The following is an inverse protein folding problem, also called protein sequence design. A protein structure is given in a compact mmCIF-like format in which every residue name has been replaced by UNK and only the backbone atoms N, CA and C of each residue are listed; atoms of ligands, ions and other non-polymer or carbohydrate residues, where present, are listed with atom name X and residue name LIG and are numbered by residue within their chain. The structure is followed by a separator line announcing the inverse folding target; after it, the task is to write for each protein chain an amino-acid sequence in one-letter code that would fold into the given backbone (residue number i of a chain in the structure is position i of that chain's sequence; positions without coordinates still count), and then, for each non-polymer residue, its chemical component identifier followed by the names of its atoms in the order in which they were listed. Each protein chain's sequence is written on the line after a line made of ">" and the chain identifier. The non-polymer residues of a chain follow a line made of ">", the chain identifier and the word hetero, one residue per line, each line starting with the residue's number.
data_IF_707378403605
#
_entry.id   IF_707378403605
#
_cell.length_a   1.000
_cell.length_b   1.000
_cell.length_c   1.000
_cell.angle_alpha   90.00
_cell.angle_beta   90.00
_cell.angle_gamma   90.00
#
_symmetry.space_group_name_H-M   'P 1'
#
loop_
_entity.id
_entity.type
_entity.pdbx_description
1 polymer ?
#
# COMPACT_ATOMS: atom_id res chain seq x y z
N UNK A 1 -15.33 12.19 30.51
CA UNK A 1 -14.65 12.62 29.57
C UNK A 1 -14.38 11.41 28.83
N UNK A 2 -15.05 11.87 27.19
CA UNK A 2 -15.36 11.39 26.08
C UNK A 2 -13.67 11.23 25.52
N UNK A 3 -12.92 10.09 25.34
CA UNK A 3 -11.78 9.97 25.31
C UNK A 3 -11.51 10.18 23.49
N UNK A 4 -11.34 11.40 23.07
CA UNK A 4 -10.82 11.90 21.59
C UNK A 4 -10.13 10.76 20.89
N UNK A 5 -10.29 9.52 20.75
CA UNK A 5 -9.62 8.84 20.23
C UNK A 5 -9.30 8.85 19.02
N UNK A 6 -9.03 9.62 18.08
CA UNK A 6 -7.99 10.61 16.34
C UNK A 6 -8.65 9.50 15.43
N UNK A 7 -9.54 9.64 14.83
CA UNK A 7 -9.51 8.61 13.31
C UNK A 7 -8.73 7.69 13.34
N UNK A 8 -7.36 8.19 13.88
CA UNK A 8 -5.76 7.14 13.46
C UNK A 8 -6.04 5.19 14.34
N UNK A 9 -7.09 5.68 15.18
CA UNK A 9 -7.02 4.36 16.05
C UNK A 9 -8.27 3.13 15.18
N UNK A 10 -8.84 3.77 13.41
CA UNK A 10 -10.00 2.86 13.44
C UNK A 10 -9.11 3.04 12.10
N UNK A 11 -8.27 3.05 11.56
CA UNK A 11 -7.51 2.48 10.33
C UNK A 11 -7.34 1.01 10.34
N UNK A 12 -8.31 0.41 9.41
CA UNK A 12 -8.03 -0.95 8.70
C UNK A 12 -7.30 -1.39 7.70
N UNK A 13 -6.12 -1.75 7.32
CA UNK A 13 -5.99 -2.47 6.28
C UNK A 13 -6.34 -3.54 5.94
N UNK A 14 -6.50 -4.08 4.09
CA UNK A 14 -7.54 -4.80 4.05
C UNK A 14 -6.80 -5.73 3.92
N UNK A 15 -5.58 -5.87 3.88
CA UNK A 15 -4.43 -7.49 4.62
C UNK A 15 -3.55 -7.27 5.39
N UNK A 16 -3.19 -8.21 6.37
CA UNK A 16 -2.18 -8.31 7.25
C UNK A 16 -1.61 -9.29 6.81
N UNK A 17 -0.22 -8.90 6.65
CA UNK A 17 0.41 -10.44 6.76
C UNK A 17 1.95 -9.90 7.90
N UNK A 18 2.70 -11.63 8.31
CA UNK A 18 3.57 -11.47 8.98
C UNK A 18 4.83 -11.98 8.14
N UNK A 19 6.05 -11.53 8.30
CA UNK A 19 6.85 -11.97 7.71
C UNK A 19 7.50 -11.58 6.35
N UNK A 20 6.90 -10.79 5.58
CA UNK A 20 6.67 -10.61 4.19
C UNK A 20 8.35 -9.95 4.25
N UNK A 21 8.40 -8.65 4.56
CA UNK A 21 9.55 -7.53 4.76
C UNK A 21 10.79 -8.20 5.16
N UNK A 22 10.33 -8.05 6.63
CA UNK A 22 11.50 -8.64 7.86
C UNK A 22 11.20 -10.05 8.98
N UNK A 23 11.96 -11.22 9.24
CA UNK A 23 11.24 -12.05 10.07
C UNK A 23 10.20 -11.89 10.93
N UNK A 24 9.09 -12.14 11.44
CA UNK A 24 8.46 -12.27 12.59
C UNK A 24 8.03 -10.68 12.01
N UNK A 25 7.67 -9.79 11.20
CA UNK A 25 7.79 -8.35 11.02
C UNK A 25 6.61 -8.67 10.60
N UNK A 26 5.30 -7.25 11.41
CA UNK A 26 3.89 -7.36 10.60
C UNK A 26 4.01 -6.51 9.37
N UNK A 27 3.28 -6.78 8.32
CA UNK A 27 3.26 -5.76 7.56
C UNK A 27 1.73 -5.69 7.30
N UNK A 28 1.15 -4.58 6.93
CA UNK A 28 0.06 -4.32 6.40
C UNK A 28 0.07 -3.61 5.02
N UNK A 29 -1.05 -3.92 4.32
CA UNK A 29 -1.42 -3.52 2.78
C UNK A 29 -2.61 -3.04 2.63
N UNK A 30 -3.00 -2.54 1.52
CA UNK A 30 -3.94 -1.60 1.66
C UNK A 30 -4.06 -1.87 0.04
N UNK A 31 -5.47 -2.07 -0.51
CA UNK A 31 -5.37 -2.43 -2.10
C UNK A 31 -5.84 -0.99 -2.90
N UNK A 32 -5.89 -0.17 -3.91
CA UNK A 32 -5.93 0.71 -4.50
C UNK A 32 -5.99 0.60 -6.48
N UNK A 33 -7.53 0.05 -6.32
CA UNK A 33 -7.25 0.35 -8.34
C UNK A 33 -8.07 1.37 -8.28
N UNK A 34 -7.11 2.38 -10.06
CA UNK A 34 -7.39 3.37 -10.15
C UNK A 34 -7.78 3.66 -11.73
N UNK A 35 -8.64 3.93 -12.00
CA UNK A 35 -9.04 4.58 -13.67
C UNK A 35 -7.80 5.77 -13.72
N UNK A 36 -7.04 5.02 -15.05
CA UNK A 36 -6.24 5.98 -15.61
C UNK A 36 -6.49 6.95 -16.46
N UNK A 37 -7.59 6.82 -17.01
CA UNK A 37 -8.53 7.18 -18.12
C UNK A 37 -9.34 8.15 -17.92
N UNK A 38 -9.60 8.43 -16.33
CA UNK A 38 -10.51 9.39 -15.52
C UNK A 38 -10.26 11.12 -16.02
N UNK A 39 -11.14 11.75 -16.47
CA UNK A 39 -11.15 12.95 -16.99
C UNK A 39 -10.02 13.78 -15.74
N UNK A 40 -9.94 13.51 -14.51
CA UNK A 40 -9.26 14.10 -13.67
C UNK A 40 -7.92 14.06 -13.71
N UNK A 41 -7.39 12.86 -14.35
CA UNK A 41 -6.25 12.69 -14.89
C UNK A 41 -5.25 12.92 -16.12
N UNK A 42 -6.21 13.50 -16.79
CA UNK A 42 -5.79 13.93 -18.35
C UNK A 42 -4.06 14.59 -18.45
N UNK A 43 -3.88 14.91 -17.89
CA UNK A 43 -2.63 15.81 -17.77
C UNK A 43 -1.84 15.28 -16.99
N UNK A 44 -1.48 13.78 -16.73
CA UNK A 44 -0.41 12.86 -15.84
C UNK A 44 -0.81 11.53 -16.38
N UNK A 45 0.92 10.97 -16.85
CA UNK A 45 1.07 9.61 -16.96
C UNK A 45 0.31 8.70 -16.01
N UNK A 46 0.17 7.34 -16.34
CA UNK A 46 -0.38 6.74 -15.24
C UNK A 46 0.47 6.13 -14.22
N UNK A 47 1.62 6.20 -14.82
CA UNK A 47 2.53 5.80 -13.44
C UNK A 47 3.08 7.30 -12.71
N UNK A 48 3.01 8.21 -13.11
CA UNK A 48 2.49 9.12 -12.05
C UNK A 48 1.14 9.18 -11.31
N UNK A 49 0.28 8.63 -11.41
CA UNK A 49 -0.91 8.55 -11.05
C UNK A 49 -1.11 7.34 -9.88
N UNK A 50 0.17 6.20 -10.32
CA UNK A 50 0.30 5.00 -9.57
C UNK A 50 1.32 5.63 -8.35
N UNK A 51 2.42 6.76 -8.41
CA UNK A 51 3.21 6.76 -7.65
C UNK A 51 2.65 7.73 -6.87
N UNK A 52 1.73 8.77 -6.96
CA UNK A 52 1.23 10.01 -6.43
C UNK A 52 0.22 8.92 -5.74
N UNK A 53 -0.62 8.03 -5.65
CA UNK A 53 -1.65 7.45 -4.93
C UNK A 53 -0.65 6.22 -3.88
N UNK A 54 0.31 5.68 -4.39
CA UNK A 54 1.35 4.64 -3.26
C UNK A 54 1.61 5.87 -2.23
N UNK A 55 2.28 7.15 -2.75
CA UNK A 55 2.55 8.18 -1.81
C UNK A 55 1.65 8.52 -0.63
N UNK A 56 0.33 8.97 -1.34
CA UNK A 56 -0.48 8.98 -0.23
C UNK A 56 -1.18 7.84 0.45
N UNK A 57 -1.42 6.48 0.24
CA UNK A 57 -1.44 5.63 1.12
C UNK A 57 -0.77 5.53 2.18
N UNK A 58 0.94 5.75 1.96
CA UNK A 58 1.60 5.72 3.00
C UNK A 58 1.60 7.03 3.48
N UNK A 59 1.42 8.01 3.47
CA UNK A 59 1.26 9.27 4.33
C UNK A 59 0.29 9.20 5.26
N UNK A 60 -0.76 8.08 4.48
CA UNK A 60 -2.32 8.07 5.27
C UNK A 60 -1.79 6.86 6.53
N UNK A 61 -1.21 6.09 6.18
CA UNK A 61 -0.74 4.82 7.53
C UNK A 61 0.23 5.45 8.23
N UNK A 62 0.92 6.26 8.03
CA UNK A 62 3.02 6.63 8.38
C UNK A 62 2.97 6.56 10.30
N UNK A 63 1.80 7.30 10.56
CA UNK A 63 1.45 7.46 12.08
C UNK A 63 1.21 6.26 13.38
N UNK A 64 0.15 5.60 11.96
CA UNK A 64 -0.07 4.08 12.53
C UNK A 64 0.29 2.84 12.46
N UNK A 65 0.98 2.79 11.66
CA UNK A 65 2.14 2.12 11.41
C UNK A 65 3.12 2.21 12.36
N UNK A 66 4.03 3.70 12.42
CA UNK A 66 4.74 3.59 13.50
C UNK A 66 4.49 3.72 14.81
N UNK A 67 2.69 3.74 15.09
CA UNK A 67 2.25 3.62 16.62
C UNK A 67 2.20 2.03 17.13
N UNK A 68 2.13 1.12 16.06
CA UNK A 68 1.80 -0.05 16.09
C UNK A 68 3.17 -0.92 15.78
N UNK A 69 4.36 -0.60 15.65
CA UNK A 69 5.49 -0.60 15.13
C UNK A 69 5.32 -1.89 13.79
N UNK A 70 4.69 -1.28 13.13
CA UNK A 70 4.30 -2.54 11.85
C UNK A 70 4.67 -1.50 10.71
N UNK A 71 5.30 -2.16 9.71
CA UNK A 71 5.49 -1.68 8.23
C UNK A 71 4.37 -1.87 7.36
N UNK A 72 4.36 -0.93 6.27
CA UNK A 72 3.60 -0.87 5.07
C UNK A 72 3.38 -1.09 3.96
N UNK A 73 2.85 -1.01 3.21
CA UNK A 73 3.18 -1.09 1.78
C UNK A 73 1.61 -1.39 0.61
N UNK A 74 2.14 -0.31 -0.02
CA UNK A 74 0.59 0.03 -1.09
C UNK A 74 0.59 -0.65 -1.88
N UNK A 75 -0.74 -1.51 -2.43
CA UNK A 75 -0.83 -2.11 -3.46
C UNK A 75 -1.57 -1.75 -4.39
N UNK A 76 -1.17 -0.58 -5.22
CA UNK A 76 -1.72 0.12 -6.38
C UNK A 76 -1.68 -0.73 -7.66
N UNK A 77 -2.96 -0.24 -8.67
CA UNK A 77 -2.80 -0.86 -9.82
C UNK A 77 -3.89 0.32 -10.44
N UNK A 78 -3.61 0.14 -11.71
CA UNK A 78 -4.87 0.48 -12.73
C UNK A 78 -5.69 -0.47 -13.14
N UNK A 79 -6.94 0.41 -13.71
CA UNK A 79 -7.99 -1.03 -14.19
C UNK A 79 -7.18 -2.01 -15.47
N UNK A 80 -6.54 -1.49 -16.12
CA UNK A 80 -6.24 -2.19 -17.52
C UNK A 80 -4.56 -2.58 -17.25
N UNK A 81 -4.31 -2.75 -15.75
CA UNK A 81 -3.47 -3.80 -15.40
C UNK A 81 -1.93 -2.84 -14.92
N UNK A 82 -1.87 -1.79 -14.96
CA UNK A 82 -0.38 -1.38 -15.11
C UNK A 82 -0.11 -1.42 -13.14
N UNK A 83 1.40 -1.82 -12.45
CA UNK A 83 0.82 -1.91 -11.33
C UNK A 83 1.79 -0.71 -11.08
N UNK A 84 2.03 -0.60 -9.55
CA UNK A 84 2.60 0.25 -9.07
C UNK A 84 4.04 -0.08 -8.41
N UNK A 85 5.29 0.97 -8.57
CA UNK A 85 6.29 0.35 -7.93
C UNK A 85 6.37 -0.37 -6.99
N UNK A 86 5.71 -0.37 -5.78
CA UNK A 86 6.11 -1.13 -4.61
C UNK A 86 4.95 -2.48 -4.82
N UNK A 87 4.37 -2.21 -5.68
CA UNK A 87 3.39 -3.74 -5.67
C UNK A 87 4.29 -4.58 -6.19
N UNK A 88 4.92 -3.99 -7.63
CA UNK A 88 5.79 -4.70 -8.44
C UNK A 88 7.09 -5.34 -7.28
N UNK A 89 7.87 -4.56 -6.61
CA UNK A 89 8.73 -5.01 -5.68
C UNK A 89 7.97 -6.71 -4.61
N UNK A 90 6.76 -5.94 -4.36
CA UNK A 90 6.37 -7.30 -3.34
C UNK A 90 6.34 -8.29 -4.24
N UNK A 91 5.75 -8.16 -5.60
CA UNK A 91 5.54 -9.28 -6.43
C UNK A 91 6.72 -9.94 -6.60
N UNK A 92 7.38 -9.42 -7.09
CA UNK A 92 9.44 -10.03 -7.50
C UNK A 92 9.66 -10.78 -6.05
N UNK A 93 9.29 -10.19 -4.91
CA UNK A 93 10.30 -10.43 -3.75
C UNK A 93 8.85 -11.91 -3.49
N UNK A 94 7.57 -12.04 -3.51
CA UNK A 94 6.88 -13.40 -3.36
C UNK A 94 7.52 -14.17 -4.48
N UNK A 95 7.51 -13.78 -5.69
CA UNK A 95 8.15 -14.89 -7.05
C UNK A 95 9.46 -15.82 -6.55
N UNK A 96 10.20 -15.01 -6.23
CA UNK A 96 11.54 -15.24 -5.40
C UNK A 96 11.57 -16.10 -4.83
N UNK A 97 10.41 -16.35 -3.56
CA UNK A 97 10.17 -17.03 -2.63
C UNK A 97 9.68 -18.05 -2.67
N UNK A 98 8.72 -18.41 -3.74
CA UNK A 98 7.91 -19.26 -4.08
C UNK A 98 8.94 -20.21 -5.21
N UNK A 99 10.00 -19.83 -5.95
CA UNK A 99 10.83 -20.32 -6.61
C UNK A 99 12.05 -21.46 -5.82
N UNK A 100 12.25 -20.60 -4.30
CA UNK A 100 13.36 -21.29 -3.11
C UNK A 100 12.60 -22.80 -3.14
N UNK A 101 11.46 -23.32 -3.49
CA UNK A 101 10.85 -24.42 -3.44
C UNK A 101 11.67 -25.58 -3.92
#
# INVERSE_FOLDING_TARGET
>A
MVDESSSSDSLRADVEIRGVWQPQGTCLFDVRVIDSDAPSYLDRSPEQILKTAEREKKAKYSEHCERRHVSFSPLCATVDGLIGPEMSILLQRLADRLALK
#
